data_IF_910929892164
#
_entry.id   IF_910929892164
#
_cell.length_a   1.000
_cell.length_b   1.000
_cell.length_c   1.000
_cell.angle_alpha   90.00
_cell.angle_beta   90.00
_cell.angle_gamma   90.00
#
_symmetry.space_group_name_H-M   'P 1'
#
loop_
_entity.id
_entity.type
_entity.pdbx_description
1 polymer ?
#
# COMPACT_ATOMS: atom_id res chain seq x y z
N UNK A 1 56.08 8.31 21.44
CA UNK A 1 56.32 7.80 19.50
C UNK A 1 55.40 7.40 19.30
N UNK A 2 53.80 7.98 19.58
CA UNK A 2 52.92 7.76 19.62
C UNK A 2 51.83 8.66 18.14
N UNK A 3 51.88 7.37 16.92
CA UNK A 3 51.06 7.71 15.85
C UNK A 3 49.40 8.13 16.19
N UNK A 4 49.29 9.17 15.72
CA UNK A 4 47.85 9.19 15.98
C UNK A 4 46.57 8.56 14.70
N UNK A 5 45.97 7.77 15.00
CA UNK A 5 45.17 6.82 14.45
C UNK A 5 43.90 7.86 13.62
N UNK A 6 44.40 8.59 11.93
CA UNK A 6 43.93 9.13 11.23
C UNK A 6 42.15 8.29 11.47
N UNK A 7 40.74 8.36 11.93
CA UNK A 7 39.91 8.56 12.01
C UNK A 7 39.27 9.37 10.44
N UNK A 8 39.64 8.33 9.33
CA UNK A 8 38.91 9.05 7.91
C UNK A 8 37.37 9.08 8.62
N UNK A 9 37.12 9.99 8.53
CA UNK A 9 35.43 10.80 8.11
C UNK A 9 35.71 10.59 6.58
N UNK A 10 35.17 9.89 5.89
CA UNK A 10 34.42 9.41 4.91
C UNK A 10 33.42 10.82 5.01
N UNK A 11 33.85 11.78 4.44
CA UNK A 11 32.59 12.82 3.63
C UNK A 11 31.80 11.35 3.01
N UNK A 12 30.69 11.50 3.02
CA UNK A 12 29.29 11.04 2.54
C UNK A 12 28.84 12.54 1.91
N UNK A 13 29.56 13.02 0.68
CA UNK A 13 29.17 13.89 -0.61
C UNK A 13 27.43 13.62 -0.41
N UNK A 14 26.94 14.72 -0.57
CA UNK A 14 25.48 14.71 -0.75
C UNK A 14 24.95 14.45 -2.11
N UNK A 15 25.13 13.24 -2.38
CA UNK A 15 24.85 12.39 -3.49
C UNK A 15 23.13 11.73 -2.90
N UNK A 16 22.24 12.03 -3.64
CA UNK A 16 20.99 11.58 -4.21
C UNK A 16 20.26 12.47 -4.48
N UNK A 17 20.52 14.21 -5.04
CA UNK A 17 19.28 14.62 -5.62
C UNK A 17 18.95 14.05 -7.00
N UNK A 18 19.62 13.52 -7.37
CA UNK A 18 19.06 12.84 -8.89
C UNK A 18 18.41 11.62 -8.84
N UNK A 19 17.02 12.12 -9.02
CA UNK A 19 15.59 11.43 -9.00
C UNK A 19 16.03 10.11 -9.51
N UNK A 20 15.66 8.71 -9.35
CA UNK A 20 16.58 7.94 -9.99
C UNK A 20 15.43 7.70 -11.44
N UNK A 21 15.49 7.04 -12.28
CA UNK A 21 15.11 6.81 -13.63
C UNK A 21 13.87 5.66 -13.19
N UNK A 22 12.72 6.10 -13.20
CA UNK A 22 11.89 4.51 -12.96
C UNK A 22 11.47 3.79 -13.60
N UNK A 23 12.17 3.47 -15.14
CA UNK A 23 12.29 2.73 -15.94
C UNK A 23 13.59 1.94 -15.60
N UNK A 24 14.78 2.26 -15.05
CA UNK A 24 16.06 1.41 -14.49
C UNK A 24 15.28 0.66 -13.52
N UNK A 25 14.49 1.48 -12.65
CA UNK A 25 13.92 0.47 -10.96
C UNK A 25 12.84 -0.29 -11.16
N UNK A 26 12.15 -0.55 -13.15
CA UNK A 26 10.97 -1.26 -12.72
C UNK A 26 11.68 -2.52 -13.69
N UNK A 27 13.13 -2.25 -14.12
CA UNK A 27 14.22 -3.54 -14.54
C UNK A 27 14.93 -4.35 -12.73
N UNK A 28 15.15 -4.09 -12.23
CA UNK A 28 15.26 -4.71 -10.56
C UNK A 28 14.39 -5.52 -10.63
N UNK A 29 15.35 -7.01 -9.56
CA UNK A 29 14.74 -8.05 -9.39
C UNK A 29 13.75 -7.59 -7.64
N UNK A 30 13.03 -8.49 -7.84
CA UNK A 30 12.69 -8.16 -6.36
C UNK A 30 13.39 -8.44 -5.27
N UNK A 31 15.02 -9.02 -5.33
CA UNK A 31 15.90 -9.18 -3.89
C UNK A 31 16.47 -7.81 -4.23
N UNK A 32 16.31 -7.35 -5.34
CA UNK A 32 17.54 -5.69 -5.61
C UNK A 32 16.51 -4.51 -5.31
N UNK A 33 15.19 -5.19 -5.53
CA UNK A 33 13.89 -3.80 -5.05
C UNK A 33 13.92 -4.11 -3.46
N UNK A 34 14.27 -4.70 -2.89
CA UNK A 34 13.74 -5.31 -1.18
C UNK A 34 14.99 -4.58 -0.60
N UNK A 35 16.19 -5.02 -1.31
CA UNK A 35 17.62 -4.27 -0.51
C UNK A 35 16.95 -2.81 -0.71
N UNK A 36 17.13 -2.53 -2.27
CA UNK A 36 16.64 -0.75 -1.86
C UNK A 36 15.79 -0.31 -1.12
N UNK A 37 14.20 -1.06 -0.95
CA UNK A 37 13.48 -0.49 0.01
C UNK A 37 14.01 -0.33 1.64
N UNK A 38 14.76 -1.61 1.44
CA UNK A 38 14.73 -1.92 3.14
C UNK A 38 16.14 -0.40 3.70
N UNK A 39 16.81 -0.31 2.71
CA UNK A 39 18.33 0.36 2.74
C UNK A 39 17.28 1.95 3.03
N UNK A 40 16.64 2.24 2.27
CA UNK A 40 15.96 3.52 2.34
C UNK A 40 14.55 3.96 3.24
N UNK A 41 14.22 3.00 3.84
CA UNK A 41 12.93 3.27 4.80
C UNK A 41 13.23 4.34 5.36
N UNK A 42 14.28 5.13 5.80
CA UNK A 42 14.66 6.65 6.74
C UNK A 42 13.95 7.74 6.19
N UNK A 43 13.68 8.84 6.59
CA UNK A 43 13.26 10.09 6.11
C UNK A 43 14.20 10.77 5.15
N UNK A 44 15.59 10.63 5.37
CA UNK A 44 16.58 10.91 4.27
C UNK A 44 16.09 10.91 3.19
N UNK A 45 15.79 9.50 2.13
CA UNK A 45 15.14 8.93 1.05
C UNK A 45 14.16 9.54 0.85
N UNK A 46 13.41 10.32 0.69
CA UNK A 46 11.86 11.05 0.61
C UNK A 46 12.20 10.97 -1.15
N UNK A 47 13.00 11.99 -1.75
CA UNK A 47 12.93 11.88 -2.97
C UNK A 47 13.37 10.33 -3.88
N UNK A 48 13.47 9.56 -3.33
CA UNK A 48 13.98 8.15 -4.09
C UNK A 48 12.60 7.30 -3.37
N UNK A 49 11.97 7.82 -2.34
CA UNK A 49 10.43 7.03 -2.20
C UNK A 49 9.33 7.69 -2.94
N UNK A 50 9.33 9.10 -3.42
CA UNK A 50 8.68 9.48 -4.50
C UNK A 50 8.64 8.41 -5.66
N UNK A 51 9.76 7.76 -6.21
CA UNK A 51 9.87 6.89 -7.36
C UNK A 51 9.30 5.89 -7.13
N UNK A 52 9.60 5.13 -5.94
CA UNK A 52 9.68 3.76 -5.45
C UNK A 52 8.03 3.78 -5.19
N UNK A 53 7.13 5.01 -4.84
CA UNK A 53 5.50 4.94 -4.51
C UNK A 53 5.01 4.70 -6.17
N UNK A 54 5.31 5.26 -7.40
CA UNK A 54 5.21 5.73 -8.48
C UNK A 54 4.35 4.20 -9.06
N UNK A 55 3.06 3.61 -9.79
CA UNK A 55 2.22 2.97 -10.24
C UNK A 55 2.43 1.83 -10.16
N UNK A 56 3.97 1.96 -11.42
CA UNK A 56 4.34 0.58 -11.88
C UNK A 56 5.17 0.02 -10.65
N UNK A 57 5.30 0.29 -9.74
CA UNK A 57 6.25 -0.33 -8.87
C UNK A 57 5.28 -0.47 -7.38
N UNK A 58 4.52 0.33 -7.18
CA UNK A 58 3.48 0.36 -5.96
C UNK A 58 3.07 -0.95 -5.66
N UNK A 59 2.64 -1.83 -6.20
CA UNK A 59 2.28 -3.21 -5.80
C UNK A 59 3.33 -3.84 -5.20
N UNK A 60 4.77 -3.78 -5.93
CA UNK A 60 5.76 -4.64 -5.44
C UNK A 60 6.62 -4.21 -4.30
N UNK A 61 6.57 -3.05 -4.39
CA UNK A 61 7.00 -2.85 -3.12
C UNK A 61 6.38 -2.04 -1.78
N UNK A 62 4.77 -2.27 -1.90
CA UNK A 62 4.17 -2.74 -0.84
C UNK A 62 3.68 -4.40 -0.58
N UNK A 63 4.38 -4.98 -1.31
CA UNK A 63 4.16 -6.93 -0.96
C UNK A 63 5.67 -6.99 -0.46
N UNK A 64 6.93 -6.46 -0.53
CA UNK A 64 7.97 -6.38 0.29
C UNK A 64 7.84 -5.44 1.54
N UNK A 65 7.14 -4.54 1.84
CA UNK A 65 6.61 -4.02 2.62
C UNK A 65 5.66 -4.63 4.06
N UNK A 66 4.99 -5.41 3.18
CA UNK A 66 3.75 -6.21 4.40
C UNK A 66 4.97 -7.32 4.57
N UNK A 67 5.63 -8.11 3.42
CA UNK A 67 6.47 -9.38 4.05
C UNK A 67 7.76 -9.24 4.80
N UNK A 68 8.26 -7.96 4.78
CA UNK A 68 8.91 -7.42 5.87
C UNK A 68 8.14 -7.35 7.17
N UNK A 69 6.96 -6.88 7.17
CA UNK A 69 6.63 -6.71 8.66
C UNK A 69 6.37 -7.86 9.24
N UNK A 70 5.77 -8.96 8.15
CA UNK A 70 5.35 -10.28 9.22
C UNK A 70 6.08 -10.67 10.00
N UNK A 71 8.02 -10.87 8.79
CA UNK A 71 8.96 -11.39 9.35
C UNK A 71 9.59 -10.82 10.65
N UNK A 72 9.23 -9.47 10.85
CA UNK A 72 9.53 -8.45 12.35
C UNK A 72 8.64 -8.76 13.34
N UNK A 73 7.19 -9.51 12.60
CA UNK A 73 5.91 -9.84 13.76
C UNK A 73 6.61 -10.88 14.28
N UNK A 74 6.88 -12.05 13.72
CA UNK A 74 7.17 -13.51 13.55
C UNK A 74 8.46 -13.60 14.46
N UNK A 75 9.45 -12.45 14.17
CA UNK A 75 10.58 -12.70 15.23
C UNK A 75 10.29 -12.02 16.50
N UNK A 76 9.92 -10.69 16.25
CA UNK A 76 9.58 -10.55 17.89
C UNK A 76 8.75 -11.47 18.77
N UNK A 77 7.18 -11.98 18.16
CA UNK A 77 7.01 -12.92 18.76
C UNK A 77 7.69 -14.51 19.15
N UNK A 78 8.71 -14.62 17.92
CA UNK A 78 9.85 -15.80 18.60
C UNK A 78 10.34 -15.39 19.48
N UNK A 79 11.42 -14.27 19.86
CA UNK A 79 11.95 -14.00 20.80
C UNK A 79 11.39 -13.44 22.34
N UNK A 80 10.11 -13.41 21.64
CA UNK A 80 9.72 -13.07 23.42
C UNK A 80 9.04 -14.24 23.78
N UNK A 81 8.74 -15.24 23.14
CA UNK A 81 8.56 -16.61 23.97
C UNK A 81 9.53 -17.19 24.52
N UNK A 82 10.65 -17.05 23.86
CA UNK A 82 11.93 -17.61 24.21
C UNK A 82 12.25 -17.04 25.31
N UNK A 83 12.10 -15.57 25.72
CA UNK A 83 12.29 -15.07 26.91
C UNK A 83 12.02 -15.21 27.81
N UNK A 84 10.57 -15.34 27.62
CA UNK A 84 9.17 -16.03 28.85
C UNK A 84 9.83 -17.34 29.46
N UNK A 85 10.06 -18.15 28.33
CA UNK A 85 10.70 -19.66 28.87
C UNK A 85 11.35 -19.25 29.50
N UNK A 86 12.81 -18.91 29.25
CA UNK A 86 13.89 -18.38 30.00
C UNK A 86 13.69 -18.02 31.13
N UNK A 87 12.80 -16.81 31.06
CA UNK A 87 12.08 -16.57 32.38
C UNK A 87 11.38 -17.42 33.82
N UNK A 88 11.23 -18.50 33.29
CA UNK A 88 10.15 -19.26 33.78
C UNK A 88 11.19 -20.67 34.39
N UNK A 89 12.04 -20.64 33.54
CA UNK A 89 13.62 -21.71 33.94
C UNK A 89 14.47 -21.51 34.76
N UNK A 90 14.95 -20.37 34.77
CA UNK A 90 16.05 -18.91 35.31
C UNK A 90 15.84 -18.18 36.35
N UNK A 91 14.35 -17.79 36.49
CA UNK A 91 14.08 -16.51 37.11
C UNK A 91 14.26 -15.61 36.07
N UNK A 92 13.59 -14.40 37.27
CA UNK A 92 14.11 -13.17 36.28
C UNK A 92 15.13 -12.03 37.00
N UNK A 93 16.38 -12.02 36.12
CA UNK A 93 17.20 -11.70 36.40
C UNK A 93 17.93 -9.97 35.34
N UNK A 94 17.09 -8.97 35.97
CA UNK A 94 16.86 -7.48 34.94
C UNK A 94 18.45 -7.26 34.57
N UNK A 95 19.32 -7.83 35.33
CA UNK A 95 20.77 -7.11 35.33
C UNK A 95 21.53 -8.08 34.44
N UNK A 96 20.83 -9.16 34.27
CA UNK A 96 21.40 -10.07 33.14
C UNK A 96 21.83 -9.33 31.98
N UNK A 97 23.56 -9.81 31.66
CA UNK A 97 23.72 -9.32 29.35
C UNK A 97 22.99 -9.67 29.05
N UNK A 98 21.55 -10.62 29.03
CA UNK A 98 21.00 -11.07 28.03
C UNK A 98 19.84 -10.19 28.11
N UNK A 99 19.40 -9.65 29.44
CA UNK A 99 17.82 -8.81 29.27
C UNK A 99 18.34 -7.61 28.56
N UNK A 100 19.48 -7.26 28.97
CA UNK A 100 20.02 -5.76 28.71
C UNK A 100 19.83 -5.84 26.51
N UNK A 101 20.43 -7.04 26.13
CA UNK A 101 20.75 -7.20 24.74
C UNK A 101 19.55 -7.64 24.02
N UNK A 102 18.54 -8.02 24.68
CA UNK A 102 17.29 -8.20 24.40
C UNK A 102 16.79 -7.24 24.11
N UNK A 103 16.48 -6.09 25.13
CA UNK A 103 15.89 -4.94 25.06
C UNK A 103 16.81 -3.78 24.09
N UNK A 104 17.72 -4.27 23.82
CA UNK A 104 18.55 -3.12 22.95
C UNK A 104 18.06 -3.99 21.40
N UNK A 105 18.28 -4.90 21.49
CA UNK A 105 17.92 -5.48 20.17
C UNK A 105 15.76 -5.29 19.83
N UNK A 106 15.15 -5.32 20.76
CA UNK A 106 14.04 -5.06 20.93
C UNK A 106 13.38 -3.33 20.47
N UNK A 107 14.36 -2.50 20.98
CA UNK A 107 14.64 -0.94 21.23
C UNK A 107 15.01 -0.78 19.26
N UNK A 108 16.33 -1.42 18.77
CA UNK A 108 16.03 -1.23 17.39
C UNK A 108 15.25 -1.38 16.84
N UNK A 109 14.62 -3.19 16.51
CA UNK A 109 13.33 -3.39 15.85
C UNK A 109 11.96 -2.80 16.10
N UNK A 110 11.69 -2.16 17.11
CA UNK A 110 10.38 -1.27 17.34
C UNK A 110 10.47 -0.24 16.25
N UNK A 111 12.24 0.71 16.12
CA UNK A 111 12.44 1.92 15.47
C UNK A 111 12.07 1.21 13.96
N UNK A 112 12.57 0.51 13.40
CA UNK A 112 12.86 -0.96 12.23
C UNK A 112 11.17 -0.68 11.94
N UNK A 113 10.57 -1.51 13.21
CA UNK A 113 8.99 -1.46 12.62
C UNK A 113 8.42 -0.24 12.11
N UNK A 114 8.25 0.89 12.88
CA UNK A 114 7.67 2.18 13.25
C UNK A 114 8.07 2.54 11.62
N UNK A 115 9.29 2.69 10.98
CA UNK A 115 9.52 2.99 9.81
C UNK A 115 8.76 2.07 8.25
N UNK A 116 8.85 0.78 8.85
CA UNK A 116 8.58 0.18 7.78
C UNK A 116 6.68 0.22 7.68
N UNK A 117 6.01 0.41 8.87
CA UNK A 117 4.66 1.17 9.00
C UNK A 117 4.46 2.31 8.31
N UNK A 118 5.41 3.28 8.67
CA UNK A 118 5.43 4.59 7.84
C UNK A 118 5.27 4.62 6.72
N UNK A 119 6.06 3.77 5.79
CA UNK A 119 6.15 3.56 4.53
C UNK A 119 5.12 2.55 4.17
N UNK A 120 4.36 2.08 4.42
CA UNK A 120 3.33 1.07 4.31
C UNK A 120 2.50 2.02 4.52
N UNK A 121 1.82 2.70 4.87
CA UNK A 121 0.99 4.38 5.13
C UNK A 121 0.91 4.97 4.12
N UNK A 122 2.22 5.45 3.55
CA UNK A 122 2.65 5.88 2.19
C UNK A 122 1.74 5.29 0.66
N UNK A 123 1.95 3.77 1.25
CA UNK A 123 1.77 3.24 0.04
C UNK A 123 0.34 2.88 -0.35
N UNK A 124 -0.57 2.86 0.90
CA UNK A 124 -1.68 2.97 0.74
C UNK A 124 -2.76 4.03 0.94
N UNK A 125 -1.96 5.18 0.81
CA UNK A 125 -2.32 6.68 0.75
C UNK A 125 -2.19 7.03 -0.91
N UNK A 126 -0.74 6.74 -1.76
CA UNK A 126 -0.83 6.28 -2.91
C UNK A 126 -1.64 5.46 -3.96
N UNK A 127 -2.43 4.32 -3.26
CA UNK A 127 -3.17 3.64 -3.61
C UNK A 127 -4.56 3.95 -3.88
N UNK A 128 -4.92 5.16 -2.49
CA UNK A 128 -6.11 5.48 -2.55
C UNK A 128 -6.09 6.40 -3.70
N UNK A 129 -5.47 7.71 -3.70
CA UNK A 129 -5.01 8.59 -4.64
C UNK A 129 -5.31 8.06 -5.61
N UNK A 130 -4.67 7.02 -6.65
CA UNK A 130 -5.14 6.71 -7.58
C UNK A 130 -6.32 5.81 -7.97
N UNK A 131 -6.83 5.41 -7.26
CA UNK A 131 -8.01 4.74 -7.16
C UNK A 131 -9.23 5.91 -7.24
N UNK A 132 -8.96 7.02 -6.72
CA UNK A 132 -9.73 8.30 -6.44
C UNK A 132 -9.91 8.85 -8.14
N UNK A 133 -8.10 9.07 -8.74
CA UNK A 133 -8.20 9.59 -9.93
C UNK A 133 -9.05 8.70 -10.85
N UNK A 134 -8.58 7.36 -11.29
CA UNK A 134 -9.50 6.62 -11.59
C UNK A 134 -10.87 6.46 -11.61
N UNK A 135 -11.22 6.90 -10.46
CA UNK A 135 -13.22 7.05 -9.87
C UNK A 135 -13.51 7.89 -10.68
N UNK A 136 -12.79 9.21 -10.05
CA UNK A 136 -13.13 10.70 -11.38
C UNK A 136 -12.91 10.88 -12.16
N UNK A 137 -12.07 10.23 -12.99
CA UNK A 137 -11.96 9.67 -14.47
C UNK A 137 -13.37 9.17 -15.00
N UNK A 138 -13.65 8.19 -14.61
CA UNK A 138 -14.49 7.03 -15.20
C UNK A 138 -16.07 8.42 -14.96
N UNK A 139 -16.12 8.93 -14.12
CA UNK A 139 -17.10 9.30 -13.70
C UNK A 139 -17.33 10.75 -14.87
N UNK A 140 -16.03 11.36 -15.09
CA UNK A 140 -16.05 11.68 -16.41
C UNK A 140 -16.37 11.73 -17.45
N UNK A 141 -15.99 10.61 -17.84
CA UNK A 141 -16.64 9.79 -19.27
C UNK A 141 -18.04 9.21 -19.33
N UNK A 142 -18.43 8.53 -18.43
CA UNK A 142 -19.86 8.49 -18.09
C UNK A 142 -20.73 9.80 -18.17
N UNK A 143 -20.19 10.62 -17.51
CA UNK A 143 -21.37 11.84 -17.84
C UNK A 143 -20.96 12.32 -19.39
N UNK A 144 -19.48 12.33 -19.95
CA UNK A 144 -19.56 12.35 -21.30
C UNK A 144 -20.20 11.52 -22.42
N UNK A 145 -20.30 10.08 -22.05
CA UNK A 145 -21.17 9.13 -22.97
C UNK A 145 -22.32 10.00 -22.38
N UNK A 146 -22.98 9.89 -20.85
CA UNK A 146 -24.37 10.18 -21.31
C UNK A 146 -24.89 11.72 -21.95
N UNK A 147 -23.91 12.72 -22.04
CA UNK A 147 -24.28 13.93 -22.51
C UNK A 147 -24.33 13.67 -24.16
N UNK A 148 -23.42 12.57 -24.88
CA UNK A 148 -23.49 12.58 -26.17
C UNK A 148 -24.72 11.55 -26.32
N UNK A 149 -25.42 10.39 -25.53
CA UNK A 149 -26.14 9.74 -25.72
C UNK A 149 -27.51 10.32 -25.15
N UNK A 150 -27.53 11.71 -25.05
CA UNK A 150 -28.15 12.81 -25.07
C UNK A 150 -28.87 13.53 -25.89
N UNK A 151 -27.71 13.88 -26.85
CA UNK A 151 -27.89 14.99 -27.78
C UNK A 151 -27.78 13.56 -28.89
N UNK A 152 -27.65 12.52 -29.61
CA UNK A 152 -28.15 12.09 -30.11
C UNK A 152 -29.56 11.74 -30.44
N UNK A 153 -30.11 11.36 -28.99
CA UNK A 153 -31.55 11.39 -28.62
C UNK A 153 -32.36 12.52 -28.98
N UNK A 154 -31.56 13.55 -28.68
CA UNK A 154 -32.38 14.94 -28.97
C UNK A 154 -32.50 14.92 -30.44
N UNK A 155 -31.62 15.22 -31.35
CA UNK A 155 -31.48 14.71 -32.72
C UNK A 155 -32.17 13.73 -33.33
N UNK A 156 -32.54 12.95 -32.74
CA UNK A 156 -33.33 11.70 -33.03
C UNK A 156 -34.42 11.99 -33.24
N UNK A 157 -34.99 12.84 -31.74
CA UNK A 157 -36.30 13.29 -31.97
C UNK A 157 -36.69 14.30 -32.92
N UNK A 158 -36.13 15.64 -32.89
CA UNK A 158 -36.42 16.65 -33.71
C UNK A 158 -36.41 16.23 -35.01
N UNK A 159 -35.35 15.31 -35.56
CA UNK A 159 -35.16 15.16 -37.37
C UNK A 159 -36.28 14.04 -37.45
N UNK A 160 -37.19 13.32 -36.35
CA UNK A 160 -38.07 12.05 -36.72
C UNK A 160 -38.81 12.71 -36.77
N UNK A 161 -39.37 13.38 -36.75
CA UNK A 161 -40.61 14.67 -36.61
C UNK A 161 -40.88 15.30 -37.49
N UNK A 162 -39.76 15.91 -38.13
CA UNK A 162 -39.74 17.06 -39.29
C UNK A 162 -39.33 16.34 -40.83
N UNK A 163 -38.28 15.54 -41.06
CA UNK A 163 -38.40 15.10 -41.84
C UNK A 163 -37.78 12.94 -42.05
N UNK A 164 -37.78 13.00 -43.06
CA UNK A 164 -37.04 11.33 -43.32
C UNK A 164 -35.23 11.56 -43.22
N UNK A 165 -34.93 10.51 -42.56
CA UNK A 165 -33.61 10.51 -41.85
C UNK A 165 -32.59 9.69 -43.13
N UNK A 166 -31.29 10.62 -43.08
CA UNK A 166 -30.20 10.60 -43.43
C UNK A 166 -30.05 8.84 -43.20
N UNK A 167 -29.59 8.14 -44.14
CA UNK A 167 -28.50 7.06 -43.44
C UNK A 167 -27.71 6.91 -42.41
N UNK A 168 -26.98 8.05 -42.54
CA UNK A 168 -25.92 8.53 -41.40
C UNK A 168 -26.65 8.68 -40.26
N UNK A 169 -27.26 9.95 -40.18
CA UNK A 169 -28.12 9.61 -38.70
C UNK A 169 -29.06 8.36 -38.54
N UNK A 170 -29.74 6.90 -39.50
CA UNK A 170 -30.02 6.02 -38.91
C UNK A 170 -29.26 5.36 -38.00
N UNK A 171 -27.70 5.55 -38.96
CA UNK A 171 -26.40 4.57 -38.73
C UNK A 171 -25.91 5.31 -37.22
N UNK A 172 -26.29 6.79 -36.75
CA UNK A 172 -25.64 7.21 -35.52
C UNK A 172 -26.52 6.77 -34.25
N UNK A 173 -28.00 6.38 -34.87
CA UNK A 173 -28.89 6.25 -33.87
C UNK A 173 -29.07 4.67 -33.21
N UNK A 174 -28.80 3.63 -34.51
CA UNK A 174 -28.37 2.40 -34.28
C UNK A 174 -27.57 2.51 -33.06
N UNK A 175 -26.22 3.19 -32.69
CA UNK A 175 -25.44 3.11 -32.30
C UNK A 175 -25.88 3.18 -30.35
N UNK A 176 -27.15 3.61 -30.41
CA UNK A 176 -27.94 3.81 -28.69
C UNK A 176 -28.57 2.21 -28.72
N UNK A 177 -28.57 2.22 -29.70
CA UNK A 177 -28.94 0.30 -29.42
C UNK A 177 -28.01 -1.12 -28.99
N UNK A 178 -27.07 -0.20 -29.57
CA UNK A 178 -25.99 -1.48 -29.77
C UNK A 178 -25.11 -1.09 -28.81
N UNK A 179 -25.07 0.41 -28.09
CA UNK A 179 -24.10 0.66 -26.76
C UNK A 179 -24.71 0.16 -25.53
N UNK A 180 -24.38 -0.66 -24.92
CA UNK A 180 -25.06 -1.36 -23.55
C UNK A 180 -23.94 -1.38 -22.43
N UNK A 181 -25.20 -0.85 -21.27
CA UNK A 181 -24.58 -0.72 -19.63
C UNK A 181 -24.48 -1.48 -18.81
N UNK A 182 -23.97 -1.80 -17.94
CA UNK A 182 -24.27 -3.08 -16.99
C UNK A 182 -25.14 -2.67 -16.08
N UNK A 183 -26.32 -2.83 -15.76
CA UNK A 183 -27.14 -2.52 -14.89
C UNK A 183 -27.30 -3.41 -13.56
N UNK A 184 -27.76 -2.86 -12.64
CA UNK A 184 -28.01 -3.72 -10.93
C UNK A 184 -26.16 -4.67 -10.45
N UNK A 185 -26.52 -4.83 -9.49
CA UNK A 185 -25.41 -5.85 -8.75
C UNK A 185 -25.16 -7.51 -9.59
N UNK A 186 -26.17 -7.61 -10.74
CA UNK A 186 -26.02 -8.83 -11.67
C UNK A 186 -25.31 -8.55 -13.11
N UNK A 187 -25.07 -7.54 -13.00
CA UNK A 187 -24.76 -6.63 -14.35
C UNK A 187 -25.68 -7.03 -15.62
N UNK A 188 -26.67 -6.40 -15.67
CA UNK A 188 -27.52 -6.93 -16.45
C UNK A 188 -26.87 -5.76 -17.75
N UNK A 189 -26.82 -6.64 -19.06
CA UNK A 189 -26.32 -5.65 -20.10
C UNK A 189 -27.51 -4.55 -20.20
N UNK A 190 -28.09 -3.27 -20.55
CA UNK A 190 -29.16 -3.42 -21.17
C UNK A 190 -28.42 -2.02 -22.24
N UNK A 191 -29.33 -2.00 -22.96
CA UNK A 191 -29.27 -0.80 -24.15
C UNK A 191 -29.46 0.91 -23.75
N UNK A 192 -28.12 1.19 -24.48
CA UNK A 192 -28.12 2.79 -23.62
C UNK A 192 -29.19 3.94 -24.08
N UNK A 193 -29.97 2.91 -25.01
CA UNK A 193 -31.65 3.85 -25.43
C UNK A 193 -32.49 3.49 -24.59
N UNK A 194 -32.75 2.04 -23.88
CA UNK A 194 -33.34 2.18 -22.71
C UNK A 194 -33.06 3.22 -21.80
N UNK A 195 -31.79 2.86 -21.18
CA UNK A 195 -31.53 3.50 -20.34
C UNK A 195 -32.06 4.89 -20.28
N UNK A 196 -31.52 5.60 -21.81
CA UNK A 196 -32.16 7.32 -21.80
C UNK A 196 -33.96 7.20 -21.27
N UNK A 197 -34.32 6.17 -21.99
CA UNK A 197 -35.69 6.35 -21.78
C UNK A 197 -36.66 5.98 -20.65
N UNK A 198 -35.90 5.52 -19.33
CA UNK A 198 -36.41 4.71 -18.19
C UNK A 198 -35.61 5.74 -16.68
N UNK A 199 -33.95 6.07 -17.36
CA UNK A 199 -33.33 6.22 -16.45
C UNK A 199 -32.91 7.91 -15.91
N UNK A 200 -32.43 8.31 -17.87
CA UNK A 200 -31.67 9.60 -17.70
C UNK A 200 -32.80 10.46 -18.21
N UNK A 201 -33.99 10.26 -18.21
CA UNK A 201 -35.20 10.84 -18.57
C UNK A 201 -35.42 12.11 -17.87
N UNK A 202 -34.50 11.80 -16.55
CA UNK A 202 -35.39 12.66 -15.57
C UNK A 202 -35.17 13.75 -15.48
N UNK A 203 -36.00 14.90 -15.79
CA UNK A 203 -35.91 16.59 -15.55
C UNK A 203 -35.83 16.37 -14.34
N UNK A 204 -34.63 17.52 -13.88
CA UNK A 204 -33.66 17.90 -12.83
C UNK A 204 -34.46 18.28 -11.24
N UNK A 205 -36.33 17.79 -11.15
CA UNK A 205 -37.19 17.76 -10.31
C UNK A 205 -37.44 17.34 -9.41
N UNK A 206 -37.30 15.56 -10.14
CA UNK A 206 -37.92 14.70 -9.16
C UNK A 206 -36.40 13.58 -8.20
N UNK A 207 -37.74 13.43 -6.94
CA UNK A 207 -36.36 12.91 -5.96
C UNK A 207 -36.16 11.42 -6.59
N UNK A 208 -34.61 11.11 -6.48
CA UNK A 208 -33.93 9.56 -6.85
C UNK A 208 -35.01 8.70 -6.18
N UNK A 209 -35.72 7.15 -6.61
CA UNK A 209 -36.45 6.11 -6.25
C UNK A 209 -35.21 5.64 -5.30
N UNK A 210 -35.77 5.21 -4.33
CA UNK A 210 -34.94 4.40 -2.75
C UNK A 210 -34.38 3.30 -3.32
N UNK A 211 -33.11 3.35 -2.97
CA UNK A 211 -32.20 1.95 -3.89
C UNK A 211 -32.61 0.60 -2.62
N UNK A 212 -33.11 0.80 -1.92
CA UNK A 212 -33.35 -0.13 -0.85
C UNK A 212 -34.52 -0.82 -0.57
N UNK A 213 -34.16 -2.48 -1.94
CA UNK A 213 -34.62 -3.88 -1.56
C UNK A 213 -34.02 -4.61 -1.77
N UNK A 214 -32.64 -4.80 -1.90
CA UNK A 214 -31.68 -5.87 -1.61
C UNK A 214 -30.39 -6.68 -0.28
N UNK A 215 -30.77 -5.43 0.53
CA UNK A 215 -29.57 -5.73 1.20
C UNK A 215 -30.05 -6.65 2.74
N UNK A 216 -30.29 -7.59 2.67
CA UNK A 216 -30.21 -8.12 4.06
C UNK A 216 -30.14 -9.79 3.86
N UNK A 217 -28.78 -10.56 4.11
CA UNK A 217 -28.69 -11.98 4.19
C UNK A 217 -26.94 -12.14 4.32
N UNK A 218 -26.29 -11.99 5.27
CA UNK A 218 -25.35 -12.78 5.23
C UNK A 218 -24.29 -12.37 6.64
N UNK A 219 -25.12 -12.60 7.73
CA UNK A 219 -23.82 -12.84 8.59
C UNK A 219 -24.40 -13.68 9.78
N UNK A 220 -24.27 -14.87 9.96
CA UNK A 220 -24.35 -16.02 10.90
C UNK A 220 -23.16 -16.92 10.78
N UNK A 221 -22.54 -16.79 12.57
CA UNK A 221 -22.53 -18.36 12.88
C UNK A 221 -20.45 -18.24 12.72
N UNK A 222 -19.32 -18.49 13.39
CA UNK A 222 -18.21 -19.83 13.79
C UNK A 222 -17.87 -19.09 15.04
N UNK A 223 -18.15 -20.08 15.81
CA UNK A 223 -17.41 -19.85 17.22
C UNK A 223 -16.03 -20.78 17.61
N UNK A 224 -15.47 -20.62 18.34
CA UNK A 224 -14.49 -21.18 19.06
C UNK A 224 -14.24 -22.89 18.67
N UNK A 225 -12.96 -23.35 18.67
CA UNK A 225 -12.60 -24.58 18.81
C UNK A 225 -11.31 -24.36 19.46
N UNK A 226 -10.87 -24.53 20.45
CA UNK A 226 -9.52 -24.68 21.95
C UNK A 226 -8.84 -26.28 21.45
N UNK A 227 -7.81 -26.30 20.97
CA UNK A 227 -7.15 -27.69 20.64
C UNK A 227 -5.56 -27.45 21.63
N UNK A 228 -5.44 -28.30 22.51
CA UNK A 228 -4.73 -28.13 23.88
C UNK A 228 -3.75 -29.44 22.59
N UNK A 229 -1.96 -29.16 22.50
CA UNK A 229 -1.32 -29.93 22.08
C UNK A 229 0.41 -29.83 22.63
N UNK A 230 1.12 -30.89 22.85
CA UNK A 230 2.30 -31.58 24.10
C UNK A 230 3.24 -30.65 23.63
N UNK A 231 3.88 -30.09 24.65
CA UNK A 231 4.77 -29.56 24.74
C UNK A 231 6.26 -30.60 24.39
N UNK A 232 7.60 -30.47 23.75
CA UNK A 232 8.75 -31.61 23.39
C UNK A 232 9.64 -30.83 24.57
N UNK A 233 10.13 -32.26 25.17
CA UNK A 233 11.57 -32.25 26.01
C UNK A 233 12.44 -31.66 25.07
N UNK A 234 12.58 -30.94 25.83
CA UNK A 234 14.42 -30.18 25.40
C UNK A 234 15.26 -29.95 26.07
N UNK A 235 16.17 -31.12 26.58
CA UNK A 235 17.16 -31.14 27.10
C UNK A 235 18.71 -30.91 26.04
N UNK A 236 18.44 -30.53 25.04
CA UNK A 236 19.08 -29.88 24.54
C UNK A 236 20.19 -28.45 24.66
N UNK A 237 21.23 -27.77 24.71
CA UNK A 237 21.77 -26.37 24.77
C UNK A 237 21.79 -25.83 23.49
N UNK A 238 20.60 -24.89 23.21
CA UNK A 238 20.63 -23.63 22.38
C UNK A 238 21.96 -23.82 21.64
N UNK A 239 21.46 -23.79 20.61
CA UNK A 239 22.78 -23.51 19.33
C UNK A 239 23.18 -22.00 19.21
N UNK A 240 24.52 -21.66 18.89
CA UNK A 240 24.42 -20.04 18.54
C UNK A 240 23.50 -19.75 17.38
N UNK A 241 23.58 -18.35 17.80
CA UNK A 241 22.50 -17.62 17.18
C UNK A 241 22.71 -17.16 15.76
N UNK A 242 21.63 -17.12 14.98
CA UNK A 242 21.78 -16.83 13.40
C UNK A 242 21.83 -15.21 13.52
N UNK A 243 23.18 -14.86 12.90
CA UNK A 243 23.45 -13.77 12.89
C UNK A 243 22.77 -12.68 11.62
N UNK A 244 21.86 -13.30 11.30
CA UNK A 244 21.57 -12.31 9.91
C UNK A 244 21.07 -11.36 10.39
N UNK A 245 19.64 -11.27 10.86
CA UNK A 245 19.22 -9.98 11.69
C UNK A 245 19.61 -9.05 12.35
N UNK A 246 20.38 -9.26 13.34
CA UNK A 246 21.55 -8.36 14.12
C UNK A 246 22.24 -7.67 12.68
N UNK A 247 22.80 -7.95 12.18
CA UNK A 247 23.54 -7.32 11.13
C UNK A 247 22.48 -5.80 10.54
N UNK A 248 21.54 -6.85 9.81
CA UNK A 248 20.74 -6.12 9.01
C UNK A 248 20.25 -4.91 9.55
N UNK A 249 19.76 -4.76 11.51
CA UNK A 249 19.22 -4.42 12.47
C UNK A 249 20.26 -2.94 13.02
N UNK A 250 22.10 -3.44 12.75
CA UNK A 250 22.95 -2.88 12.61
C UNK A 250 23.04 -1.63 11.53
N UNK A 251 22.96 -2.45 10.54
CA UNK A 251 23.29 -1.63 9.10
C UNK A 251 21.90 -0.46 9.18
N UNK A 252 20.84 0.01 9.53
CA UNK A 252 19.70 0.25 9.73
C UNK A 252 19.49 1.40 11.13
N UNK A 253 20.91 1.98 11.78
CA UNK A 253 21.22 2.15 12.29
C UNK A 253 20.64 3.70 12.01
N UNK A 254 20.07 4.88 12.57
CA UNK A 254 19.28 6.01 12.10
C UNK A 254 20.15 6.69 12.60
N UNK A 255 20.79 7.39 11.63
CA UNK A 255 21.74 8.49 11.56
C UNK A 255 21.11 10.03 12.25
N UNK A 256 20.77 9.66 13.80
CA UNK A 256 20.66 11.40 14.37
C UNK A 256 21.79 11.10 14.92
N UNK A 257 22.80 11.57 14.88
CA UNK A 257 23.66 12.36 15.09
C UNK A 257 23.30 13.68 15.68
N UNK A 258 23.03 14.22 16.78
CA UNK A 258 22.73 15.17 17.90
C UNK A 258 23.67 16.47 17.31
N UNK A 259 23.31 17.37 16.17
CA UNK A 259 24.10 18.30 15.95
C UNK A 259 24.87 19.46 17.48
N UNK A 260 25.59 18.72 17.61
CA UNK A 260 26.12 19.45 18.89
C UNK A 260 26.43 20.79 18.46
N UNK A 261 25.64 21.64 18.77
CA UNK A 261 25.81 23.27 18.96
C UNK A 261 27.27 23.51 19.62
N UNK A 262 27.72 24.45 18.46
CA UNK A 262 28.68 24.53 19.37
C UNK A 262 28.36 26.32 19.57
N UNK A 263 28.48 26.43 21.33
CA UNK A 263 28.41 27.73 21.72
C UNK A 263 29.84 28.85 20.86
N UNK A 264 29.82 29.18 20.41
CA UNK A 264 30.63 30.66 19.72
C UNK A 264 30.80 31.71 20.70
N UNK A 265 31.86 31.53 21.50
CA UNK A 265 32.11 32.85 22.26
C UNK A 265 33.08 33.57 22.07
N UNK A 266 32.89 34.60 21.06
CA UNK A 266 33.39 35.98 21.09
C UNK A 266 33.28 36.99 22.06
#
# INVERSE_FOLDING_TARGET
>A
MTSPSATGNRRRTAATDVLPDIAKLTQLSDEQLEELVLANLGPDAAGLWESLIAPPLLGRVRAILVATQHRIDNDLRTRRSRRSERRSKLGLDLTSPYEQRYDQWRGRVTVFKRLVETRLSQTRAATADENHRAAALNHRHRNAVRMLAKAIDCHRRAVGTAFDPEPADRALWQVLDDVTVPLGPQGVSVPVRDMLDTYWSFDENHPSPPLNLFSQHAQKDTAMDSAEDDGPDMTEPPAPWPEDLEVFAEAVRPTTNPVRATDGKD
#
